data_IF_131776453981
#
_entry.id   IF_131776453981
#
_cell.length_a   1.000
_cell.length_b   1.000
_cell.length_c   1.000
_cell.angle_alpha   90.00
_cell.angle_beta   90.00
_cell.angle_gamma   90.00
#
_symmetry.space_group_name_H-M   'P 1'
#
loop_
_entity.id
_entity.type
_entity.pdbx_description
1 polymer ?
#
# COMPACT_ATOMS: atom_id res chain seq x y z
N UNK A 1 -15.24 10.30 8.43
CA UNK A 1 -14.90 9.58 7.25
C UNK A 1 -14.62 8.05 7.47
N UNK A 2 -16.03 7.51 6.94
CA UNK A 2 -15.52 5.79 7.32
C UNK A 2 -14.59 4.87 6.93
N UNK A 3 -13.31 4.15 7.42
CA UNK A 3 -12.41 3.79 6.72
C UNK A 3 -13.59 2.92 5.58
N UNK A 4 -13.52 2.55 4.62
CA UNK A 4 -14.01 2.14 3.12
C UNK A 4 -13.65 0.75 2.86
N UNK A 5 -12.89 0.43 3.86
CA UNK A 5 -11.96 -0.91 3.69
C UNK A 5 -11.96 -1.53 5.50
N UNK A 6 -12.91 -1.53 6.28
CA UNK A 6 -12.39 -2.31 7.46
C UNK A 6 -12.67 -3.98 7.51
N UNK A 7 -13.49 -4.57 6.80
CA UNK A 7 -12.88 -6.11 5.90
C UNK A 7 -11.35 -6.64 5.75
N UNK A 8 -11.01 -5.45 4.69
CA UNK A 8 -10.20 -5.80 4.42
C UNK A 8 -8.43 -5.76 5.37
N UNK A 9 -9.04 -4.55 5.94
CA UNK A 9 -7.94 -4.80 7.21
C UNK A 9 -7.58 -5.60 8.19
N UNK A 10 -9.17 -6.17 8.59
CA UNK A 10 -8.78 -8.09 8.96
C UNK A 10 -8.22 -8.99 8.31
N UNK A 11 -8.51 -8.79 7.07
CA UNK A 11 -7.68 -9.90 6.24
C UNK A 11 -5.91 -9.28 6.08
N UNK A 12 -5.82 -7.90 6.44
CA UNK A 12 -4.33 -7.85 6.41
C UNK A 12 -3.56 -8.53 7.67
N UNK A 13 -4.61 -8.35 8.76
CA UNK A 13 -4.16 -9.17 9.97
C UNK A 13 -4.06 -10.63 10.20
N UNK A 14 -5.15 -11.06 9.46
CA UNK A 14 -5.18 -12.69 9.12
C UNK A 14 -3.74 -13.57 8.47
N UNK A 15 -3.25 -12.53 7.64
CA UNK A 15 -2.29 -12.60 6.54
C UNK A 15 -0.83 -12.46 7.43
N UNK A 16 -0.59 -11.15 8.37
CA UNK A 16 0.30 -11.29 9.20
C UNK A 16 0.06 -12.67 10.49
N UNK A 17 -0.90 -12.55 11.19
CA UNK A 17 -1.32 -13.86 11.92
C UNK A 17 -0.52 -15.10 11.38
N UNK A 18 -0.64 -15.33 9.79
CA UNK A 18 -0.08 -16.82 9.12
C UNK A 18 1.12 -16.37 8.72
N UNK A 19 1.90 -15.51 9.08
CA UNK A 19 3.53 -15.05 9.23
C UNK A 19 3.78 -14.29 7.72
N UNK A 20 2.79 -14.49 6.89
CA UNK A 20 3.27 -13.59 5.29
C UNK A 20 3.99 -12.69 5.62
N UNK A 21 3.80 -11.53 6.67
CA UNK A 21 5.23 -10.51 6.42
C UNK A 21 5.74 -10.75 7.18
N UNK A 22 6.36 -11.59 7.40
CA UNK A 22 7.84 -11.56 8.28
C UNK A 22 8.59 -11.46 7.46
N UNK A 23 9.42 -10.89 7.90
CA UNK A 23 11.37 -10.50 7.12
C UNK A 23 12.20 -11.15 8.29
N UNK A 24 13.28 -11.77 7.46
CA UNK A 24 14.53 -12.20 7.81
C UNK A 24 15.41 -10.89 8.33
N UNK A 25 15.83 -10.80 9.51
CA UNK A 25 16.92 -9.58 9.60
C UNK A 25 18.28 -10.23 9.50
N UNK A 26 19.32 -9.32 9.78
CA UNK A 26 20.80 -10.11 9.36
C UNK A 26 21.01 -10.88 10.35
N UNK A 27 20.81 -10.58 11.71
CA UNK A 27 21.20 -11.61 12.50
C UNK A 27 20.53 -12.89 12.44
N UNK A 28 19.50 -13.31 11.15
CA UNK A 28 19.15 -14.45 10.86
C UNK A 28 17.92 -14.69 11.89
N UNK A 29 16.99 -13.64 12.39
CA UNK A 29 15.85 -13.59 13.43
C UNK A 29 15.06 -13.47 12.19
N UNK A 30 13.56 -14.05 12.29
CA UNK A 30 12.40 -14.03 11.79
C UNK A 30 11.86 -12.64 12.62
N UNK A 31 10.78 -11.42 11.99
CA UNK A 31 10.26 -10.46 12.58
C UNK A 31 9.17 -10.46 11.54
N UNK A 32 8.12 -9.75 12.50
CA UNK A 32 6.83 -8.82 11.95
C UNK A 32 7.74 -7.65 10.69
N UNK A 33 7.38 -7.54 9.98
CA UNK A 33 7.70 -6.25 9.05
C UNK A 33 6.51 -5.31 8.83
N UNK A 34 7.05 -4.49 10.28
CA UNK A 34 5.84 -3.75 10.96
C UNK A 34 5.46 -2.59 9.73
N UNK A 35 6.64 -2.06 8.87
CA UNK A 35 6.65 -1.05 8.23
C UNK A 35 5.78 -1.65 6.61
N UNK A 36 5.86 -2.59 6.02
CA UNK A 36 4.74 -3.65 4.96
C UNK A 36 3.65 -4.02 5.40
N UNK A 37 3.52 -4.17 7.04
CA UNK A 37 1.90 -4.28 7.58
C UNK A 37 1.25 -2.91 7.72
N UNK A 38 2.53 -1.61 8.22
CA UNK A 38 1.24 -0.71 7.99
C UNK A 38 1.15 0.07 6.70
N UNK A 39 2.43 -0.64 5.37
CA UNK A 39 2.07 0.17 4.11
C UNK A 39 0.45 -0.38 3.48
N UNK A 40 0.84 -2.04 3.92
CA UNK A 40 -0.93 -2.88 3.30
C UNK A 40 -2.05 -2.85 3.85
N UNK A 41 -2.01 -2.28 5.18
CA UNK A 41 -2.96 -1.91 6.04
C UNK A 41 -3.23 -0.47 5.62
N UNK A 42 -3.21 0.66 5.25
CA UNK A 42 -2.98 1.70 4.59
C UNK A 42 -3.89 1.38 3.55
N UNK A 43 -3.10 0.79 2.67
CA UNK A 43 -3.64 0.43 1.22
C UNK A 43 -4.91 -0.22 1.23
N UNK A 44 -5.38 -1.29 2.18
CA UNK A 44 -6.86 -1.69 2.61
C UNK A 44 -7.88 -1.28 3.05
N UNK A 45 -7.37 -0.04 3.47
CA UNK A 45 -8.07 1.17 4.37
C UNK A 45 -8.50 2.19 3.52
N UNK A 46 -8.07 2.57 2.65
CA UNK A 46 -8.14 3.25 1.44
C UNK A 46 -8.43 2.64 0.11
N UNK A 47 -8.99 1.30 0.10
CA UNK A 47 -10.10 0.46 -1.20
C UNK A 47 -11.17 0.53 -0.14
N UNK A 48 -12.21 0.07 -1.71
CA UNK A 48 -13.48 -0.92 -0.86
C UNK A 48 -13.40 -2.06 -0.73
N UNK A 49 -14.11 -2.39 0.32
CA UNK A 49 -13.82 -4.00 0.59
C UNK A 49 -14.77 -4.78 0.16
N UNK A 50 -14.53 -5.75 -0.62
CA UNK A 50 -14.95 -6.80 -0.92
C UNK A 50 -16.24 -7.76 0.04
N UNK A 51 -17.44 -7.82 -0.66
CA UNK A 51 -18.17 -7.55 -1.91
C UNK A 51 -17.92 -6.02 -1.45
N UNK A 52 -18.13 -5.44 -2.69
CA UNK A 52 -18.57 -3.49 -2.60
C UNK A 52 -19.09 -3.03 -2.23
N UNK A 53 -19.66 -2.36 -0.73
CA UNK A 53 -20.38 -2.10 -0.39
C UNK A 53 -21.35 -1.00 -0.62
N UNK A 54 -20.36 -0.01 -1.34
CA UNK A 54 -21.16 0.77 -2.02
C UNK A 54 -21.75 0.88 -3.43
N UNK A 55 -21.56 -0.11 -4.01
CA UNK A 55 -22.09 -0.90 -5.69
C UNK A 55 -21.40 0.37 -6.14
N UNK A 56 -20.97 1.05 -6.35
CA UNK A 56 -20.22 1.84 -6.60
C UNK A 56 -19.16 0.74 -8.19
N UNK A 57 -20.00 0.98 -9.61
CA UNK A 57 -19.41 0.39 -10.41
C UNK A 57 -18.33 0.62 -11.40
N UNK A 58 -17.82 1.78 -10.16
CA UNK A 58 -16.76 2.64 -11.50
C UNK A 58 -15.29 2.22 -10.98
N UNK A 59 -15.06 1.37 -9.69
CA UNK A 59 -13.98 1.15 -8.88
C UNK A 59 -13.98 0.47 -8.29
N UNK A 60 -13.36 -0.59 -8.97
CA UNK A 60 -13.20 -2.30 -8.12
C UNK A 60 -12.68 -2.11 -6.31
N UNK A 61 -13.42 -3.69 -6.46
CA UNK A 61 -12.86 -3.41 -4.84
C UNK A 61 -11.48 -3.90 -4.69
N UNK A 62 -11.04 -3.37 -3.65
CA UNK A 62 -9.25 -3.88 -3.50
C UNK A 62 -8.17 -3.24 -4.23
N UNK A 63 -8.86 -2.11 -5.10
CA UNK A 63 -7.81 -1.41 -5.71
C UNK A 63 -7.48 0.18 -5.19
N UNK A 64 -6.10 -0.31 -5.32
CA UNK A 64 -5.40 0.99 -4.61
C UNK A 64 -4.39 2.01 -6.02
N UNK A 65 -4.78 3.18 -6.14
CA UNK A 65 -4.01 3.96 -7.40
C UNK A 65 -3.58 5.26 -6.38
N UNK A 66 -3.69 5.33 -5.09
CA UNK A 66 -3.27 6.77 -4.05
C UNK A 66 -1.67 6.74 -4.43
N UNK A 67 -1.24 5.87 -5.24
CA UNK A 67 0.48 6.22 -5.16
C UNK A 67 1.44 6.75 -3.90
N UNK A 68 2.76 6.82 -4.01
CA UNK A 68 3.39 6.60 -2.45
C UNK A 68 3.47 7.67 -1.90
N UNK A 69 2.91 8.54 -2.68
CA UNK A 69 3.43 9.92 -1.91
C UNK A 69 1.70 10.32 -0.90
N UNK A 70 0.83 9.96 -1.35
CA UNK A 70 -0.18 9.74 0.17
C UNK A 70 -0.33 9.10 0.95
N UNK A 71 0.86 7.30 1.11
CA UNK A 71 1.18 6.75 2.16
C UNK A 71 2.14 7.58 3.07
N UNK A 72 3.27 8.22 2.34
CA UNK A 72 4.12 8.82 2.93
C UNK A 72 3.82 10.33 3.51
N UNK A 73 2.47 11.25 3.08
CA UNK A 73 1.97 12.01 3.58
C UNK A 73 1.39 11.45 5.65
N UNK A 74 0.26 10.72 4.96
CA UNK A 74 -0.27 9.82 5.81
C UNK A 74 0.43 9.24 7.26
N UNK A 75 1.96 9.03 6.65
CA UNK A 75 2.91 8.51 7.77
C UNK A 75 3.68 9.29 8.53
N UNK A 76 3.67 10.70 7.86
CA UNK A 76 4.93 11.85 8.31
C UNK A 76 6.21 11.19 7.40
N UNK A 77 6.33 11.23 6.95
CA UNK A 77 7.17 10.39 6.15
C UNK A 77 8.18 11.50 5.08
N UNK A 78 7.35 12.82 4.96
CA UNK A 78 7.24 14.10 4.36
C UNK A 78 8.31 15.20 5.44
N UNK A 79 7.57 14.86 6.68
CA UNK A 79 7.77 16.12 7.59
C UNK A 79 9.31 16.29 8.29
N UNK A 80 9.54 17.42 8.44
CA UNK A 80 10.85 17.31 9.19
C UNK A 80 11.18 18.64 9.88
N UNK A 81 11.92 19.36 10.91
CA UNK A 81 12.05 20.06 11.81
C UNK A 81 12.05 21.12 11.29
N UNK A 82 11.76 22.99 11.40
CA UNK A 82 12.36 24.21 11.36
C UNK A 82 13.88 24.32 11.15
N UNK A 83 14.35 23.71 12.15
CA UNK A 83 15.12 24.36 13.06
C UNK A 83 16.38 23.25 11.76
N UNK A 84 16.19 22.12 11.66
CA UNK A 84 16.84 21.18 10.76
C UNK A 84 16.46 21.72 9.02
N UNK A 85 15.62 22.88 8.67
CA UNK A 85 15.28 23.28 7.52
C UNK A 85 16.04 24.29 7.12
N UNK A 86 16.76 25.21 8.22
CA UNK A 86 17.35 26.40 8.58
C UNK A 86 18.80 25.86 8.10
N UNK A 87 19.41 24.80 8.72
CA UNK A 87 20.89 24.63 8.44
C UNK A 87 20.98 23.59 7.43
N UNK A 88 20.20 22.90 6.76
CA UNK A 88 20.09 22.20 5.32
C UNK A 88 19.24 22.67 4.13
N UNK A 89 18.91 23.93 4.21
CA UNK A 89 17.81 24.46 3.32
C UNK A 89 16.67 23.78 3.25
N UNK A 90 15.34 24.61 3.30
CA UNK A 90 14.21 23.90 3.11
C UNK A 90 14.16 23.04 1.47
N UNK A 91 14.16 23.27 0.43
CA UNK A 91 14.16 22.52 -0.60
C UNK A 91 15.06 21.86 -0.79
N UNK A 92 16.02 21.56 -0.25
CA UNK A 92 17.15 20.40 -0.23
C UNK A 92 16.46 19.31 0.81
N UNK A 93 15.92 20.02 1.96
CA UNK A 93 15.40 18.88 3.11
C UNK A 93 14.23 18.18 2.49
N UNK A 94 13.31 19.02 1.67
CA UNK A 94 11.68 18.49 1.08
C UNK A 94 12.43 16.88 0.06
N UNK A 95 13.37 17.34 -1.01
CA UNK A 95 13.78 16.61 -1.96
C UNK A 95 14.27 15.35 -1.32
N UNK A 96 15.50 15.32 -0.59
CA UNK A 96 15.76 14.39 0.34
C UNK A 96 14.47 13.51 0.81
N UNK A 97 13.83 13.95 1.83
CA UNK A 97 12.63 13.48 1.90
C UNK A 97 11.56 12.66 1.27
N UNK A 98 11.39 13.30 0.34
CA UNK A 98 10.79 12.63 -0.99
C UNK A 98 11.40 11.45 -1.32
N UNK A 99 12.84 12.02 -1.74
CA UNK A 99 13.24 10.49 -2.38
C UNK A 99 13.35 9.43 -1.40
N UNK A 100 13.81 9.67 0.00
CA UNK A 100 13.69 8.82 0.66
C UNK A 100 12.13 7.92 1.10
N UNK A 101 11.27 8.59 1.31
CA UNK A 101 9.87 8.00 1.44
C UNK A 101 9.59 7.29 0.09
N UNK A 102 9.73 7.77 -1.19
CA UNK A 102 9.50 6.91 -2.33
C UNK A 102 10.38 5.71 -2.31
N UNK A 103 11.38 5.53 -2.57
CA UNK A 103 12.23 4.50 -1.88
C UNK A 103 12.06 3.58 -1.24
N UNK A 104 11.65 4.17 -0.15
CA UNK A 104 11.23 3.09 1.49
C UNK A 104 9.87 2.13 0.78
N UNK A 105 9.18 3.37 -0.03
CA UNK A 105 7.20 2.76 0.04
C UNK A 105 7.41 2.06 -1.45
N UNK A 106 8.29 2.47 -2.68
CA UNK A 106 8.31 1.16 -3.38
C UNK A 106 9.02 -0.37 -3.52
N UNK A 107 9.57 0.06 -2.69
CA UNK A 107 10.88 -1.07 -1.83
C UNK A 107 9.39 -2.72 -1.17
N UNK A 108 9.02 -1.76 -0.37
CA UNK A 108 8.04 -1.82 0.22
C UNK A 108 7.01 -2.82 -0.50
N UNK A 109 6.47 -2.30 -1.65
CA UNK A 109 5.18 -2.52 -2.55
C UNK A 109 5.77 -3.50 -3.33
N UNK A 110 7.58 -3.79 -3.73
CA UNK A 110 8.18 -4.88 -4.25
C UNK A 110 8.37 -6.06 -3.29
N UNK A 111 8.31 -5.79 -2.23
CA UNK A 111 8.55 -6.76 -1.42
C UNK A 111 7.07 -7.45 -0.78
N UNK A 112 6.00 -6.71 -0.82
CA UNK A 112 4.38 -7.41 -0.89
C UNK A 112 4.35 -8.09 -2.02
N UNK A 113 4.53 -7.90 -3.40
CA UNK A 113 4.32 -8.38 -4.20
C UNK A 113 5.11 -9.90 -4.43
N UNK A 114 6.26 -10.08 -4.16
CA UNK A 114 7.22 -10.71 -3.39
C UNK A 114 6.07 -12.18 -2.68
N UNK A 115 5.62 -11.46 -1.91
CA UNK A 115 5.07 -12.30 -0.53
C UNK A 115 3.57 -12.16 -1.18
N UNK A 116 2.88 -12.27 -2.51
CA UNK A 116 1.65 -12.60 -3.27
C UNK A 116 0.79 -11.74 -2.58
N UNK A 117 0.97 -10.80 -2.08
CA UNK A 117 -0.37 -9.62 -0.91
C UNK A 117 -0.76 -8.57 -1.86
N UNK A 118 0.11 -7.70 -2.91
CA UNK A 118 -0.78 -7.24 -3.62
C UNK A 118 0.23 -7.23 -5.42
N UNK A 119 -0.73 -6.91 -5.95
CA UNK A 119 -0.32 -7.28 -7.49
C UNK A 119 -0.75 -6.39 -8.16
N UNK A 120 0.73 -5.83 -9.24
CA UNK A 120 0.46 -4.73 -9.87
C UNK A 120 -0.40 -4.67 -11.15
N UNK A 121 -1.28 -4.25 -11.55
CA UNK A 121 -2.67 -4.03 -12.07
C UNK A 121 -2.51 -3.01 -13.54
N UNK A 122 -1.83 -1.58 -13.23
CA UNK A 122 -1.75 -0.90 -14.05
C UNK A 122 -0.37 -0.34 -13.94
N UNK A 123 0.41 0.12 -14.84
CA UNK A 123 1.64 0.49 -15.02
C UNK A 123 1.45 2.19 -14.27
N UNK A 124 2.56 2.73 -13.88
CA UNK A 124 2.58 4.38 -13.60
C UNK A 124 2.94 5.18 -14.74
N UNK A 125 1.96 5.86 -15.22
CA UNK A 125 1.88 6.83 -16.40
C UNK A 125 2.03 8.50 -16.34
N UNK A 126 2.30 9.32 -16.99
CA UNK A 126 2.43 10.47 -16.89
C UNK A 126 1.19 11.65 -16.46
N UNK A 127 1.03 11.59 -15.09
CA UNK A 127 0.00 12.30 -14.47
C UNK A 127 -0.77 11.03 -13.63
N UNK A 128 -0.33 9.35 -13.56
CA UNK A 128 -1.13 8.61 -13.34
C UNK A 128 -0.33 7.47 -12.32
N UNK A 129 -0.87 6.94 -11.08
CA UNK A 129 0.13 6.67 -10.29
C UNK A 129 -0.47 5.38 -11.03
N UNK A 130 0.72 4.54 -10.34
CA UNK A 130 0.55 2.47 -10.28
C UNK A 130 -0.79 2.53 -10.05
N UNK A 131 -1.64 1.29 -10.24
CA UNK A 131 -2.67 0.45 -9.72
C UNK A 131 -2.04 -0.74 -9.23
N UNK A 132 -2.59 -1.11 -8.01
CA UNK A 132 -2.51 -2.29 -7.44
C UNK A 132 -3.78 -3.25 -6.89
N UNK A 133 -3.44 -4.16 -7.13
CA UNK A 133 -5.00 -5.19 -6.12
C UNK A 133 -4.63 -5.54 -4.97
N UNK A 134 -5.63 -5.51 -4.14
CA UNK A 134 -4.78 -6.21 -2.77
C UNK A 134 -4.96 -7.77 -2.80
N UNK A 135 -4.48 -8.81 -2.84
CA UNK A 135 -4.39 -10.12 -2.70
C UNK A 135 -3.99 -10.47 -1.15
N UNK A 136 -5.15 -10.01 -0.47
CA UNK A 136 -5.61 -10.62 0.99
C UNK A 136 -6.92 -11.62 1.25
N UNK A 137 -6.92 -11.80 0.36
CA UNK A 137 -7.75 -13.09 0.40
C UNK A 137 -7.56 -14.42 0.24
N UNK A 138 -8.63 -15.31 0.17
CA UNK A 138 -8.33 -16.86 -0.52
C UNK A 138 -8.14 -16.41 -2.31
N UNK A 139 -7.81 -17.55 -2.39
CA UNK A 139 -7.66 -18.05 -3.95
C UNK A 139 -9.05 -17.50 -5.09
N UNK A 140 -10.25 -18.31 -4.34
CA UNK A 140 -11.26 -17.74 -5.36
C UNK A 140 -11.27 -16.27 -4.73
N UNK A 141 -11.90 -15.59 -3.91
CA UNK A 141 -11.94 -14.36 -3.45
C UNK A 141 -10.81 -12.84 -4.72
N UNK A 142 -9.79 -13.83 -4.37
CA UNK A 142 -8.80 -13.43 -5.18
C UNK A 142 -8.51 -12.88 -6.12
N UNK A 143 -9.07 -14.18 -7.39
CA UNK A 143 -10.14 -14.57 -8.66
C UNK A 143 -10.79 -13.36 -9.27
N UNK A 144 -12.26 -13.37 -8.33
CA UNK A 144 -13.07 -12.54 -8.49
C UNK A 144 -13.06 -11.00 -8.27
N UNK A 145 -11.94 -10.64 -7.55
CA UNK A 145 -11.19 -9.33 -7.69
C UNK A 145 -10.44 -8.99 -8.46
N UNK A 146 -9.65 -10.06 -9.41
CA UNK A 146 -9.39 -9.68 -10.75
C UNK A 146 -10.21 -9.48 -11.57
N UNK A 147 -11.30 -10.65 -11.66
CA UNK A 147 -12.29 -10.44 -12.88
C UNK A 147 -12.74 -8.94 -12.25
N UNK A 148 -13.62 -9.05 -11.26
CA UNK A 148 -14.07 -7.34 -10.70
C UNK A 148 -13.24 -6.43 -11.60
N UNK A 149 -12.06 -6.22 -11.42
CA UNK A 149 -11.00 -5.29 -12.16
C UNK A 149 -11.07 -5.31 -13.53
N UNK A 150 -11.21 -6.42 -13.85
CA UNK A 150 -10.75 -6.65 -15.90
C UNK A 150 -12.10 -5.74 -16.39
N UNK A 151 -13.30 -5.90 -15.49
CA UNK A 151 -14.63 -5.48 -16.46
C UNK A 151 -14.73 -3.99 -15.96
N UNK A 152 -14.07 -3.52 -14.95
CA UNK A 152 -14.66 -1.86 -14.73
C UNK A 152 -12.94 -1.19 -15.30
N UNK A 153 -11.51 -1.76 -15.25
CA UNK A 153 -10.84 -0.90 -15.61
C UNK A 153 -9.79 -0.93 -16.77
N UNK A 154 -11.14 -1.68 -18.16
CA UNK A 154 -10.74 -1.47 -19.16
C UNK A 154 -10.29 -0.21 -20.10
#
# INVERSE_FOLDING_TARGET
MEAMGYKNITKVYEKASQGKLLKRRDNGVWTLDSFALNVLTYMAANTYDYPNPTGNEYRPSRYYDGGWKKIAKSFGLLSYDAALAEQVGDETLAKQRENTARTRISRTWAQLIEMGLIRRYKGAYLGENAGYLLMIGDEEENADIIENAREILQ
#
